data_IF_695147810278
#
_entry.id   IF_695147810278
#
_cell.length_a   1.000
_cell.length_b   1.000
_cell.length_c   1.000
_cell.angle_alpha   90.00
_cell.angle_beta   90.00
_cell.angle_gamma   90.00
#
_symmetry.space_group_name_H-M   'P 1'
#
loop_
_entity.id
_entity.type
_entity.pdbx_description
1 polymer ?
#
# COMPACT_ATOMS: atom_id res chain seq x y z
N UNK A 1 -4.72 -34.91 14.16
CA UNK A 1 -5.74 -35.05 13.36
C UNK A 1 -6.05 -34.45 12.36
N UNK A 2 -6.14 -34.60 11.13
CA UNK A 2 -6.59 -33.35 10.00
C UNK A 2 -7.72 -33.22 9.97
N UNK A 3 -7.73 -31.88 9.39
CA UNK A 3 -8.81 -30.64 9.17
C UNK A 3 -10.06 -31.29 8.69
N UNK A 4 -9.53 -32.24 7.15
CA UNK A 4 -10.48 -33.25 6.77
C UNK A 4 -11.45 -34.01 7.27
N UNK A 5 -10.84 -34.39 8.89
CA UNK A 5 -11.51 -35.23 9.79
C UNK A 5 -12.71 -35.35 9.83
N UNK A 6 -12.99 -34.16 10.06
CA UNK A 6 -14.32 -33.24 10.54
C UNK A 6 -15.61 -32.82 9.47
N UNK A 7 -15.35 -33.26 8.31
CA UNK A 7 -16.10 -33.22 7.27
C UNK A 7 -17.17 -33.70 7.61
N UNK A 8 -18.46 -33.58 7.15
CA UNK A 8 -19.26 -34.69 7.13
C UNK A 8 -19.59 -35.34 8.42
N UNK A 9 -18.77 -34.85 9.86
CA UNK A 9 -18.97 -35.65 10.77
C UNK A 9 -19.33 -34.26 11.75
N UNK A 10 -20.29 -34.91 12.58
CA UNK A 10 -20.68 -34.20 13.96
C UNK A 10 -19.37 -33.76 14.85
N UNK A 11 -18.29 -34.41 14.39
CA UNK A 11 -16.79 -33.70 15.35
C UNK A 11 -16.74 -32.29 15.66
N UNK A 12 -16.25 -32.11 17.35
CA UNK A 12 -16.12 -30.65 17.76
C UNK A 12 -15.33 -30.65 18.49
N UNK A 13 -14.20 -30.02 18.45
CA UNK A 13 -12.77 -29.86 19.07
C UNK A 13 -13.13 -28.29 19.69
N UNK A 14 -12.85 -28.15 20.85
CA UNK A 14 -13.28 -26.62 21.86
C UNK A 14 -11.17 -26.60 21.29
N UNK A 15 -10.86 -25.36 21.88
CA UNK A 15 -9.47 -24.44 21.16
C UNK A 15 -8.62 -25.39 22.54
N UNK A 16 -8.89 -25.83 23.06
CA UNK A 16 -7.75 -26.55 24.46
C UNK A 16 -7.83 -28.15 23.34
N UNK A 17 -8.48 -28.95 23.22
CA UNK A 17 -8.06 -29.79 22.33
C UNK A 17 -7.67 -29.81 21.11
N UNK A 18 -7.68 -28.92 20.27
CA UNK A 18 -6.76 -28.48 19.23
C UNK A 18 -5.29 -28.11 19.62
N UNK A 19 -5.21 -27.08 20.96
CA UNK A 19 -3.78 -26.91 21.61
C UNK A 19 -3.08 -28.35 22.16
N UNK A 20 -3.71 -29.50 22.44
CA UNK A 20 -3.44 -30.99 22.16
C UNK A 20 -2.57 -31.57 20.71
N UNK A 21 -3.10 -31.06 19.83
CA UNK A 21 -2.70 -31.78 18.69
C UNK A 21 -1.88 -30.88 17.78
N UNK A 22 -0.43 -31.14 17.86
CA UNK A 22 0.56 -30.22 16.78
C UNK A 22 0.32 -29.81 15.47
N UNK A 23 -0.12 -30.99 14.97
CA UNK A 23 -0.44 -31.29 13.40
C UNK A 23 -1.55 -30.48 13.12
N UNK A 24 -3.20 -31.05 14.01
CA UNK A 24 -4.27 -30.20 13.53
C UNK A 24 -4.12 -28.27 14.07
N UNK A 25 -3.50 -28.13 14.53
CA UNK A 25 -2.60 -26.59 15.18
C UNK A 25 -1.95 -26.07 13.89
N UNK A 26 -0.99 -26.83 13.25
CA UNK A 26 0.26 -26.16 12.18
C UNK A 26 -1.12 -26.01 11.17
N UNK A 27 -1.72 -27.21 10.65
CA UNK A 27 -2.86 -27.15 9.61
C UNK A 27 -3.80 -25.72 9.86
N UNK A 28 -4.74 -25.35 10.77
CA UNK A 28 -5.27 -24.23 11.15
C UNK A 28 -3.96 -22.82 11.40
N UNK A 29 -2.81 -23.02 11.48
CA UNK A 29 -1.89 -21.89 11.63
C UNK A 29 -2.14 -21.64 9.80
N UNK A 30 -0.99 -22.14 8.92
CA UNK A 30 -1.27 -22.41 7.81
C UNK A 30 -2.53 -21.63 7.12
N UNK A 31 -3.48 -22.38 7.04
CA UNK A 31 -4.81 -21.62 6.60
C UNK A 31 -4.91 -19.98 6.77
N UNK A 32 -5.26 -20.26 8.35
CA UNK A 32 -4.97 -18.89 8.62
C UNK A 32 -4.24 -17.64 8.03
N UNK A 33 -2.84 -18.13 8.16
CA UNK A 33 -1.70 -17.04 7.52
C UNK A 33 -1.80 -17.05 6.08
N UNK A 34 -2.22 -18.12 5.27
CA UNK A 34 -2.58 -18.02 3.90
C UNK A 34 -3.49 -16.58 3.73
N UNK A 35 -4.73 -17.02 4.76
CA UNK A 35 -5.68 -16.16 4.75
C UNK A 35 -5.39 -14.73 5.07
N UNK A 36 -4.08 -14.22 5.44
CA UNK A 36 -3.81 -13.22 6.04
C UNK A 36 -4.36 -12.67 7.61
N UNK A 37 -5.15 -14.14 8.47
CA UNK A 37 -5.75 -13.64 9.99
C UNK A 37 -4.26 -13.71 10.78
N UNK A 38 -3.35 -14.33 10.64
CA UNK A 38 -2.46 -14.74 11.81
C UNK A 38 -1.23 -14.61 10.87
N UNK A 39 -0.10 -13.63 11.84
CA UNK A 39 0.90 -13.68 11.05
C UNK A 39 2.16 -14.92 10.79
N UNK A 40 3.39 -15.04 10.20
CA UNK A 40 3.97 -16.48 9.74
C UNK A 40 5.21 -15.85 11.35
N UNK A 41 5.74 -17.03 11.25
CA UNK A 41 5.42 -18.79 10.58
C UNK A 41 4.69 -19.57 12.14
N UNK A 42 3.96 -20.22 11.44
CA UNK A 42 3.14 -21.30 12.03
C UNK A 42 4.31 -22.12 12.86
N UNK A 43 3.74 -21.93 14.43
CA UNK A 43 4.66 -22.65 15.81
C UNK A 43 4.23 -23.77 16.11
N UNK A 44 3.42 -24.34 15.74
CA UNK A 44 2.51 -25.43 16.22
C UNK A 44 1.97 -25.33 17.30
N UNK A 45 1.80 -24.44 17.75
CA UNK A 45 0.86 -23.87 19.49
C UNK A 45 -0.37 -22.73 19.90
N UNK A 46 -1.47 -23.92 20.05
CA UNK A 46 -2.66 -22.95 19.64
C UNK A 46 -3.13 -22.46 21.04
N UNK A 47 -2.06 -21.27 21.08
CA UNK A 47 -2.66 -19.79 21.64
C UNK A 47 -3.36 -19.12 21.71
N UNK A 48 -3.36 -17.85 22.52
CA UNK A 48 -4.37 -17.19 22.41
C UNK A 48 -4.27 -16.03 21.38
N UNK A 49 -3.63 -16.03 20.38
CA UNK A 49 -3.33 -15.53 19.47
C UNK A 49 -3.52 -16.43 18.06
N UNK A 50 -3.63 -17.38 17.72
CA UNK A 50 -3.91 -18.61 17.03
C UNK A 50 -5.50 -18.66 17.68
N UNK A 51 -6.00 -18.86 18.62
CA UNK A 51 -7.35 -19.00 18.90
C UNK A 51 -8.37 -17.26 18.65
N UNK A 52 -7.51 -16.33 18.73
CA UNK A 52 -8.06 -15.32 18.26
C UNK A 52 -8.44 -14.71 16.76
N UNK A 53 -7.39 -15.25 16.51
CA UNK A 53 -7.14 -15.41 14.72
C UNK A 53 -8.13 -16.65 13.96
N UNK A 54 -8.66 -17.46 14.78
CA UNK A 54 -9.62 -18.52 14.47
C UNK A 54 -11.05 -18.16 14.77
N UNK A 55 -10.91 -17.49 15.67
CA UNK A 55 -12.33 -16.48 15.74
C UNK A 55 -12.82 -15.65 15.13
N UNK A 56 -11.76 -14.88 14.68
CA UNK A 56 -11.72 -13.74 13.78
C UNK A 56 -12.79 -14.09 12.37
N UNK A 57 -12.04 -15.58 12.28
CA UNK A 57 -12.60 -16.06 10.84
C UNK A 57 -13.73 -16.48 11.30
N UNK A 58 -14.07 -17.22 11.72
CA UNK A 58 -15.23 -17.85 12.04
C UNK A 58 -16.36 -16.86 12.23
N UNK A 59 -16.42 -15.75 12.64
CA UNK A 59 -16.73 -14.18 12.87
C UNK A 59 -17.44 -13.53 11.05
N UNK A 60 -16.25 -13.67 10.71
CA UNK A 60 -15.64 -13.07 9.02
C UNK A 60 -17.29 -13.98 8.33
N UNK A 61 -16.87 -15.41 8.40
CA UNK A 61 -17.14 -16.31 7.81
C UNK A 61 -18.90 -16.71 8.20
N UNK A 62 -19.22 -15.87 9.54
CA UNK A 62 -20.19 -16.64 9.70
C UNK A 62 -20.86 -18.33 9.94
N UNK A 63 -19.72 -18.39 10.26
CA UNK A 63 -20.15 -20.13 10.41
C UNK A 63 -20.34 -20.53 11.76
N UNK A 64 -20.80 -20.00 12.93
CA UNK A 64 -21.81 -20.45 13.79
C UNK A 64 -21.22 -21.43 14.90
N UNK A 65 -19.54 -21.40 14.88
CA UNK A 65 -18.89 -22.21 16.09
C UNK A 65 -17.81 -21.35 16.81
N UNK A 66 -17.91 -20.30 17.09
CA UNK A 66 -17.38 -19.44 17.81
C UNK A 66 -16.52 -19.82 18.90
N UNK A 67 -16.00 -20.89 19.33
CA UNK A 67 -15.65 -21.10 20.40
C UNK A 67 -14.93 -23.16 20.24
N UNK A 68 -15.34 -23.52 19.33
CA UNK A 68 -14.56 -24.89 18.78
C UNK A 68 -14.35 -24.82 17.34
N UNK A 69 -13.90 -26.03 16.92
CA UNK A 69 -13.39 -26.58 15.57
C UNK A 69 -14.69 -27.55 14.99
N UNK A 70 -15.73 -27.46 14.31
CA UNK A 70 -16.76 -28.48 13.55
C UNK A 70 -16.67 -28.71 12.14
N UNK A 71 -17.74 -29.24 11.72
CA UNK A 71 -17.36 -29.62 10.05
C UNK A 71 -17.39 -28.03 9.35
N UNK A 72 -18.39 -26.78 9.81
CA UNK A 72 -18.18 -25.78 9.67
C UNK A 72 -17.11 -25.38 9.03
N UNK A 73 -16.64 -24.58 10.19
CA UNK A 73 -15.53 -23.65 10.70
C UNK A 73 -14.14 -24.69 9.86
N UNK A 74 -14.00 -26.13 9.40
CA UNK A 74 -13.02 -26.98 8.71
C UNK A 74 -13.33 -26.55 7.37
N UNK A 75 -14.61 -27.05 6.70
CA UNK A 75 -14.99 -26.97 5.36
C UNK A 75 -14.37 -25.58 4.90
N UNK A 76 -14.72 -24.33 5.51
CA UNK A 76 -14.47 -22.85 5.62
C UNK A 76 -13.35 -22.37 5.22
N UNK A 77 -12.62 -23.12 6.30
CA UNK A 77 -10.59 -22.83 6.50
C UNK A 77 -10.20 -23.47 5.06
N UNK A 78 -10.94 -24.72 4.61
CA UNK A 78 -10.17 -25.39 3.45
C UNK A 78 -10.49 -24.26 2.21
N UNK A 79 -11.58 -23.94 2.04
CA UNK A 79 -12.52 -23.82 0.96
C UNK A 79 -12.09 -22.19 0.13
N UNK A 80 -12.06 -21.49 1.18
CA UNK A 80 -11.89 -20.26 1.93
C UNK A 80 -10.72 -19.46 0.96
N UNK A 81 -10.63 -18.48 -0.12
CA UNK A 81 -9.50 -17.68 -0.38
C UNK A 81 -9.54 -16.53 0.09
N UNK A 82 -8.42 -15.96 -0.08
CA UNK A 82 -8.59 -14.63 0.60
C UNK A 82 -9.23 -13.29 0.20
N UNK A 83 -9.29 -13.49 -1.09
CA UNK A 83 -9.99 -12.33 -2.03
C UNK A 83 -11.87 -12.17 -1.70
N UNK A 84 -12.05 -13.35 -0.67
CA UNK A 84 -13.64 -14.13 -0.68
C UNK A 84 -13.39 -13.57 0.97
N UNK A 85 -12.70 -13.45 2.08
CA UNK A 85 -12.93 -12.64 2.79
C UNK A 85 -13.69 -11.52 2.95
N UNK A 86 -15.12 -11.84 3.41
CA UNK A 86 -15.80 -10.25 3.89
C UNK A 86 -15.11 -9.21 4.15
N UNK A 87 -14.81 -8.06 3.78
CA UNK A 87 -14.29 -6.90 4.12
C UNK A 87 -15.19 -5.74 5.44
N UNK A 88 -14.72 -5.64 6.05
CA UNK A 88 -15.34 -4.54 7.20
C UNK A 88 -15.82 -3.69 6.24
N UNK A 89 -16.93 -2.99 6.39
CA UNK A 89 -17.28 -2.01 5.89
C UNK A 89 -16.44 -0.70 6.40
N UNK A 90 -16.53 0.10 4.52
CA UNK A 90 -15.42 1.13 5.88
C UNK A 90 -16.06 1.94 6.33
N UNK A 91 -15.44 2.89 7.89
CA UNK A 91 -15.82 3.78 8.24
C UNK A 91 -15.52 5.11 7.89
N UNK A 92 -15.95 5.82 7.28
CA UNK A 92 -15.32 6.72 6.73
C UNK A 92 -16.04 8.12 6.76
N UNK A 93 -14.94 9.14 8.32
CA UNK A 93 -15.37 10.67 8.67
C UNK A 93 -14.88 11.42 7.73
N UNK A 94 -14.71 12.39 8.21
CA UNK A 94 -14.69 13.60 7.45
C UNK A 94 -12.56 14.15 7.63
N UNK A 95 -11.95 13.19 8.50
CA UNK A 95 -10.38 13.45 8.26
C UNK A 95 -9.51 13.13 6.86
N UNK A 96 -8.60 13.83 6.80
CA UNK A 96 -7.82 13.37 5.22
C UNK A 96 -7.90 12.18 5.20
N UNK A 97 -7.75 11.09 5.58
CA UNK A 97 -7.39 9.34 5.33
C UNK A 97 -8.99 8.86 5.00
N UNK A 98 -10.05 9.44 5.34
CA UNK A 98 -10.76 9.16 5.29
C UNK A 98 -11.55 10.03 3.35
N UNK A 99 -10.89 11.36 3.15
CA UNK A 99 -11.52 11.63 2.43
C UNK A 99 -10.64 11.62 1.19
N UNK A 100 -9.36 10.94 1.44
CA UNK A 100 -8.29 10.12 0.11
C UNK A 100 -9.25 8.72 -0.26
N UNK A 101 -9.82 7.87 1.11
CA UNK A 101 -10.17 6.66 0.67
C UNK A 101 -11.62 6.87 -0.03
N UNK A 102 -12.62 7.69 0.17
CA UNK A 102 -13.39 8.35 -0.32
C UNK A 102 -13.26 8.66 -2.06
N UNK A 103 -12.51 9.42 -2.06
CA UNK A 103 -11.95 9.60 -3.22
C UNK A 103 -11.25 8.91 -4.46
N UNK A 104 -10.81 7.75 -3.58
CA UNK A 104 -10.10 6.60 -4.38
C UNK A 104 -11.23 5.55 -5.40
N UNK A 105 -12.28 5.61 -3.75
CA UNK A 105 -13.60 4.35 -4.35
C UNK A 105 -14.25 5.54 -5.30
N UNK A 106 -14.20 6.65 -5.14
CA UNK A 106 -15.15 7.44 -6.04
C UNK A 106 -14.45 7.32 -7.66
N UNK A 107 -13.23 7.02 -7.14
CA UNK A 107 -12.70 6.83 -9.07
C UNK A 107 -12.18 5.38 -9.57
N UNK A 108 -13.06 4.33 -8.63
CA UNK A 108 -12.78 3.12 -8.83
C UNK A 108 -11.36 2.61 -8.59
N UNK A 109 -10.58 3.13 -7.62
CA UNK A 109 -9.12 2.50 -7.48
C UNK A 109 -9.44 1.66 -6.55
N UNK A 110 -8.09 0.29 -6.86
CA UNK A 110 -8.18 -0.21 -5.54
C UNK A 110 -8.10 0.27 -4.06
N UNK A 111 -8.76 0.03 -3.30
CA UNK A 111 -8.42 0.67 -1.64
C UNK A 111 -7.86 -1.21 -0.77
N UNK A 112 -6.99 -1.07 -0.27
CA UNK A 112 -6.49 -2.35 0.82
C UNK A 112 -7.03 -1.97 2.07
N UNK A 113 -8.26 -2.76 2.38
CA UNK A 113 -8.71 -2.70 3.91
C UNK A 113 -7.95 -4.01 4.98
N UNK A 114 -7.26 -4.97 4.54
CA UNK A 114 -6.73 -6.12 5.32
C UNK A 114 -5.52 -5.20 6.38
N UNK A 115 -5.51 -5.72 6.99
CA UNK A 115 -4.26 -5.28 8.47
C UNK A 115 -3.10 -5.14 7.38
N UNK A 116 -2.41 -4.08 7.74
CA UNK A 116 -0.99 -4.10 7.40
C UNK A 116 -0.59 -4.31 6.00
N UNK A 117 -1.81 -4.26 4.98
CA UNK A 117 -2.00 -3.70 3.48
C UNK A 117 -2.10 -2.45 3.55
N UNK A 118 -0.69 -1.77 2.57
CA UNK A 118 -0.72 -0.03 3.00
C UNK A 118 -1.34 0.17 1.37
N UNK A 119 -1.55 1.35 1.44
CA UNK A 119 -2.36 2.44 0.44
C UNK A 119 -1.27 3.78 0.12
N UNK A 120 -0.47 3.69 -0.33
CA UNK A 120 0.71 4.61 -1.01
C UNK A 120 -0.07 5.69 -1.54
N UNK A 121 0.01 6.93 -1.45
CA UNK A 121 -0.70 7.85 -1.75
C UNK A 121 0.40 8.86 -1.50
N UNK A 122 0.19 9.67 -3.06
CA UNK A 122 0.73 11.07 -2.80
C UNK A 122 -0.70 11.76 -3.35
N UNK A 123 -0.17 13.43 -2.70
CA UNK A 123 -1.52 14.47 -2.56
C UNK A 123 -0.02 15.84 -3.03
N UNK A 124 -0.68 16.15 -4.23
CA UNK A 124 0.14 17.06 -5.34
C UNK A 124 -0.28 18.45 -4.70
N UNK A 125 0.31 19.68 -4.11
CA UNK A 125 -0.10 21.20 -3.77
C UNK A 125 -0.60 20.96 -2.56
N UNK A 126 0.07 20.21 -1.66
CA UNK A 126 -0.83 19.43 -0.06
C UNK A 126 0.09 20.05 0.99
N UNK A 127 0.08 21.29 1.90
CA UNK A 127 0.63 21.23 3.21
C UNK A 127 0.98 20.06 4.05
N UNK A 128 1.42 20.43 5.22
CA UNK A 128 1.70 19.03 6.20
C UNK A 128 -0.05 19.60 6.57
N UNK A 129 0.17 20.43 6.92
CA UNK A 129 -1.85 20.86 7.74
C UNK A 129 -3.18 20.33 6.85
N UNK A 130 -2.44 19.84 5.75
CA UNK A 130 -3.65 19.47 4.48
C UNK A 130 -4.44 20.37 4.33
N UNK A 131 -4.27 21.71 4.10
CA UNK A 131 -4.52 22.87 3.31
C UNK A 131 -3.38 22.55 1.76
N UNK A 132 -4.13 23.50 0.85
CA UNK A 132 -3.67 23.61 -0.52
C UNK A 132 -2.67 24.42 -0.64
N UNK A 133 -1.45 24.67 -1.39
CA UNK A 133 -0.43 25.28 -0.95
C UNK A 133 -0.45 25.87 -2.91
N UNK A 134 0.27 27.37 -3.14
CA UNK A 134 0.37 27.39 -4.65
C UNK A 134 0.93 26.80 -5.51
N UNK A 135 1.33 25.09 -5.50
CA UNK A 135 1.95 24.48 -6.36
C UNK A 135 2.89 24.91 -7.22
N UNK A 136 3.92 25.58 -6.33
CA UNK A 136 5.00 26.28 -6.67
C UNK A 136 6.08 24.95 -7.72
N UNK A 137 6.34 25.76 -8.60
CA UNK A 137 7.44 24.87 -9.24
C UNK A 137 8.84 24.24 -8.43
N UNK A 138 9.29 23.19 -9.29
CA UNK A 138 10.78 23.05 -8.04
C UNK A 138 10.21 23.27 -6.43
N UNK A 139 9.62 22.53 -6.37
CA UNK A 139 9.81 22.49 -4.68
C UNK A 139 9.41 21.07 -4.25
N UNK A 140 9.28 20.63 -2.80
CA UNK A 140 8.89 19.57 -2.03
C UNK A 140 7.64 20.32 -1.54
N UNK A 141 6.88 20.26 -1.88
CA UNK A 141 5.64 21.00 -1.96
C UNK A 141 3.96 20.01 -2.03
N UNK A 142 4.58 18.56 -1.69
CA UNK A 142 3.45 17.45 -2.00
C UNK A 142 3.37 17.15 -0.23
N UNK A 143 2.91 15.73 -0.54
CA UNK A 143 2.76 14.89 0.56
C UNK A 143 2.75 13.10 0.22
N UNK A 144 3.48 12.83 0.59
CA UNK A 144 3.92 11.35 0.44
C UNK A 144 3.27 11.02 1.96
N UNK A 145 2.04 9.80 1.24
CA UNK A 145 1.29 8.80 2.36
C UNK A 145 1.35 7.40 2.85
N UNK A 146 1.56 7.14 3.67
CA UNK A 146 1.05 5.37 3.93
C UNK A 146 -0.06 5.52 4.81
N UNK A 147 -1.47 4.93 4.78
CA UNK A 147 -2.37 4.71 4.92
C UNK A 147 -2.63 3.19 4.87
N UNK A 148 -3.27 3.05 6.14
CA UNK A 148 -3.49 1.40 6.97
C UNK A 148 -4.93 1.71 7.03
N UNK A 149 -5.97 0.33 6.85
CA UNK A 149 -7.24 0.25 7.23
C UNK A 149 -7.38 -0.43 8.95
N UNK A 150 -7.41 -0.15 9.29
CA UNK A 150 -7.78 -0.47 11.02
C UNK A 150 -9.24 -0.76 11.19
N UNK A 151 -9.65 -1.90 11.83
CA UNK A 151 -11.04 -2.13 11.86
C UNK A 151 -12.00 -1.39 11.10
N UNK A 152 -11.97 -1.22 9.49
CA UNK A 152 -12.79 -0.54 8.99
C UNK A 152 -12.41 1.01 8.65
N UNK A 153 -11.79 1.37 9.45
CA UNK A 153 -11.50 2.94 9.79
C UNK A 153 -9.73 3.13 9.20
N UNK A 154 -9.83 4.25 8.08
CA UNK A 154 -8.80 4.54 7.80
C UNK A 154 -7.45 5.27 8.45
N UNK A 155 -6.33 5.15 8.25
CA UNK A 155 -5.61 5.65 9.44
C UNK A 155 -4.55 5.92 8.58
N UNK A 156 -3.79 7.37 9.05
CA UNK A 156 -2.48 7.36 8.32
C UNK A 156 -1.56 6.76 8.88
N UNK A 157 -0.58 6.11 9.05
CA UNK A 157 0.35 5.77 9.49
C UNK A 157 1.46 6.49 9.57
N UNK A 158 1.63 6.92 8.52
CA UNK A 158 2.75 8.68 8.52
C UNK A 158 2.87 8.98 7.26
N UNK A 159 3.11 10.09 7.23
CA UNK A 159 3.27 10.80 5.52
C UNK A 159 4.38 11.90 6.42
N UNK A 160 5.04 12.43 4.91
CA UNK A 160 6.52 13.10 4.35
C UNK A 160 6.72 13.94 3.40
N UNK A 161 7.30 15.28 3.76
CA UNK A 161 7.08 16.40 2.73
C UNK A 161 7.81 15.67 1.46
N UNK A 162 7.14 15.64 0.04
CA UNK A 162 7.70 15.28 -0.88
C UNK A 162 7.25 15.76 -2.15
N UNK A 163 7.53 15.54 -3.49
CA UNK A 163 7.09 16.34 -4.94
C UNK A 163 7.04 14.68 -5.41
N UNK A 164 5.43 15.23 -6.11
CA UNK A 164 5.44 14.38 -7.68
C UNK A 164 6.04 14.75 -9.02
N UNK A 165 6.58 15.93 -9.12
CA UNK A 165 7.16 16.59 -10.09
C UNK A 165 8.75 16.49 -10.46
N UNK A 166 9.16 17.19 -11.48
CA UNK A 166 10.75 17.09 -11.94
C UNK A 166 10.65 18.57 -11.63
N UNK A 167 12.63 18.46 -11.52
CA UNK A 167 13.05 20.07 -10.96
C UNK A 167 13.08 20.92 -12.34
N UNK A 168 13.29 21.81 -11.76
CA UNK A 168 14.11 23.18 -12.88
C UNK A 168 14.70 22.43 -14.08
N UNK A 169 15.82 21.82 -13.26
CA UNK A 169 17.25 21.21 -13.44
C UNK A 169 16.90 20.30 -15.15
N UNK A 170 15.74 19.50 -15.33
CA UNK A 170 14.87 18.34 -16.19
C UNK A 170 14.55 18.96 -16.90
N UNK A 171 12.97 20.35 -15.92
CA UNK A 171 12.43 20.65 -16.96
C UNK A 171 13.66 21.15 -18.40
N UNK A 172 14.15 22.08 -17.65
CA UNK A 172 15.05 23.11 -18.61
C UNK A 172 15.93 22.06 -19.31
N UNK A 173 16.57 21.10 -19.02
CA UNK A 173 17.44 20.29 -19.72
C UNK A 173 16.77 18.63 -19.88
N UNK A 174 15.87 18.17 -20.71
CA UNK A 174 14.94 16.75 -20.45
C UNK A 174 16.08 15.99 -20.90
N UNK A 175 15.73 14.85 -20.12
CA UNK A 175 16.56 13.82 -20.44
C UNK A 175 15.68 13.09 -21.66
N UNK A 176 14.55 13.63 -22.05
CA UNK A 176 13.59 12.65 -23.34
C UNK A 176 13.96 14.33 -24.25
N UNK A 177 13.81 13.88 -25.33
CA UNK A 177 13.37 15.43 -26.18
C UNK A 177 11.82 15.84 -26.52
N UNK A 178 10.91 15.08 -26.10
CA UNK A 178 9.72 15.38 -25.83
C UNK A 178 9.53 16.22 -24.64
N UNK A 179 10.17 16.51 -23.77
CA UNK A 179 9.82 17.36 -22.46
C UNK A 179 10.42 16.77 -21.20
N UNK A 180 10.33 17.47 -19.31
CA UNK A 180 10.03 16.50 -18.63
C UNK A 180 9.17 15.38 -18.20
N UNK A 181 9.07 14.51 -17.51
CA UNK A 181 8.11 13.81 -17.24
C UNK A 181 7.27 14.28 -16.12
N UNK A 182 6.17 14.32 -16.39
CA UNK A 182 4.59 14.74 -15.16
C UNK A 182 3.84 13.28 -15.16
N UNK A 183 4.06 13.00 -13.82
CA UNK A 183 2.62 11.54 -13.62
C UNK A 183 1.59 12.20 -13.91
N UNK A 184 0.63 11.56 -14.98
CA UNK A 184 -0.18 11.79 -14.81
C UNK A 184 -0.98 10.92 -13.73
N UNK A 185 -2.05 12.09 -13.44
CA UNK A 185 -2.82 11.66 -12.00
C UNK A 185 -3.64 10.69 -12.08
N UNK A 186 -3.38 9.58 -10.91
CA UNK A 186 -4.04 8.36 -11.13
C UNK A 186 -3.72 7.17 -10.09
N UNK A 187 -3.99 5.97 -10.68
CA UNK A 187 -3.60 4.73 -9.45
C UNK A 187 -3.09 3.86 -10.46
N UNK A 188 -1.76 3.38 -9.77
CA UNK A 188 -1.03 2.56 -10.85
C UNK A 188 0.05 1.46 -10.01
N UNK A 189 0.04 0.07 -10.35
CA UNK A 189 0.25 -0.86 -9.81
C UNK A 189 1.94 -1.15 -10.83
N UNK A 190 2.91 -0.50 -10.26
CA UNK A 190 4.33 -0.13 -10.84
C UNK A 190 5.45 -0.13 -10.67
N UNK A 191 5.52 -0.43 -9.09
CA UNK A 191 7.03 -0.23 -8.39
C UNK A 191 6.90 -1.50 -7.74
N UNK A 192 7.99 -2.24 -7.65
CA UNK A 192 8.54 -2.86 -6.59
C UNK A 192 9.66 -2.92 -5.50
N UNK A 193 10.16 -2.92 -4.49
CA UNK A 193 11.63 -3.21 -3.89
C UNK A 193 12.31 -3.06 -4.67
N UNK A 194 13.45 -2.34 -4.60
CA UNK A 194 14.91 -2.43 -5.19
C UNK A 194 15.93 -1.27 -5.29
N UNK A 195 17.00 -1.15 -5.81
CA UNK A 195 17.96 -0.26 -5.45
C UNK A 195 17.34 1.18 -6.51
N UNK A 196 17.82 2.25 -6.09
CA UNK A 196 17.87 3.75 -6.35
C UNK A 196 19.13 4.02 -6.80
N UNK A 197 19.67 4.68 -7.51
CA UNK A 197 21.30 5.81 -7.65
C UNK A 197 22.38 4.13 -8.08
N UNK A 198 22.82 4.95 -8.28
CA UNK A 198 24.57 4.55 -8.99
C UNK A 198 25.59 5.32 -7.60
N UNK A 199 25.38 6.29 -7.41
CA UNK A 199 26.69 7.11 -6.67
C UNK A 199 26.06 7.32 -4.91
N UNK A 200 25.32 6.99 -4.76
CA UNK A 200 24.86 6.78 -2.95
C UNK A 200 23.31 5.64 -3.89
N UNK A 201 23.74 4.46 -3.78
CA UNK A 201 22.95 3.29 -3.62
C UNK A 201 21.93 3.08 -2.23
N UNK A 202 20.44 3.05 -2.46
CA UNK A 202 19.83 3.13 -1.15
C UNK A 202 18.15 2.59 -1.86
N UNK A 203 17.85 1.40 -1.14
CA UNK A 203 16.59 1.11 -1.15
C UNK A 203 15.46 2.20 -1.45
N UNK A 204 14.49 1.79 -2.52
CA UNK A 204 13.55 2.74 -2.83
C UNK A 204 12.06 1.66 -3.85
N UNK A 205 11.36 2.53 -4.11
CA UNK A 205 10.31 2.10 -4.64
C UNK A 205 10.69 1.90 -6.35
N UNK A 206 11.20 0.85 -6.91
CA UNK A 206 11.71 0.97 -8.29
C UNK A 206 10.46 0.74 -9.49
N UNK A 207 10.65 1.52 -10.75
CA UNK A 207 9.38 1.08 -11.45
C UNK A 207 9.75 -0.35 -12.33
N UNK A 208 8.48 -0.91 -12.38
CA UNK A 208 8.68 -2.32 -12.84
C UNK A 208 6.99 -2.61 -13.82
N UNK A 209 6.56 -1.44 -13.88
CA UNK A 209 5.53 -1.41 -14.66
C UNK A 209 5.11 -0.10 -15.22
N UNK A 210 4.58 -0.28 -16.80
CA UNK A 210 4.34 1.64 -17.11
C UNK A 210 3.52 2.06 -16.30
N UNK A 211 3.54 3.51 -16.63
CA UNK A 211 2.84 4.72 -15.71
C UNK A 211 2.76 5.56 -17.03
N UNK A 212 1.64 6.59 -17.02
CA UNK A 212 1.30 7.38 -18.04
C UNK A 212 1.85 8.98 -17.34
N UNK A 213 2.48 9.51 -18.28
CA UNK A 213 3.74 11.31 -18.00
C UNK A 213 2.82 11.86 -19.33
N UNK A 214 2.44 12.87 -18.52
CA UNK A 214 2.48 14.29 -19.55
C UNK A 214 3.92 14.42 -19.98
N UNK A 215 4.33 14.90 -21.03
CA UNK A 215 5.58 15.32 -21.69
C UNK A 215 5.78 16.63 -21.88
N UNK A 216 6.62 17.96 -20.44
CA UNK A 216 6.38 19.24 -20.54
C UNK A 216 7.27 19.88 -21.63
N UNK A 217 6.87 19.85 -22.68
CA UNK A 217 7.29 19.89 -23.76
C UNK A 217 8.32 21.79 -23.91
N UNK A 218 7.06 22.38 -23.99
CA UNK A 218 6.90 23.99 -23.62
C UNK A 218 7.47 24.41 -22.09
N UNK A 219 8.08 23.65 -21.45
CA UNK A 219 8.60 24.17 -20.22
C UNK A 219 7.84 24.95 -19.26
N UNK A 220 6.51 24.98 -19.29
CA UNK A 220 5.74 25.27 -18.44
C UNK A 220 5.20 24.65 -17.04
N UNK A 221 5.85 23.78 -16.84
CA UNK A 221 5.60 22.80 -15.21
C UNK A 221 4.62 22.38 -15.30
N UNK A 222 2.99 22.23 -16.60
CA UNK A 222 1.92 22.20 -16.51
C UNK A 222 1.72 21.09 -17.15
N UNK A 223 0.52 20.19 -17.26
CA UNK A 223 0.31 19.03 -17.83
C UNK A 223 -0.97 19.32 -19.10
N UNK A 224 -1.20 20.46 -19.04
CA UNK A 224 -2.66 21.29 -20.01
C UNK A 224 -1.56 21.04 -21.35
N UNK A 225 -2.20 20.94 -22.21
CA UNK A 225 -1.96 20.28 -23.49
C UNK A 225 -0.44 19.36 -23.91
N UNK A 226 -0.28 18.94 -22.74
CA UNK A 226 0.91 18.00 -22.94
C UNK A 226 0.44 17.00 -24.01
N UNK A 227 1.37 16.49 -24.40
CA UNK A 227 1.58 14.70 -25.00
C UNK A 227 1.57 14.04 -24.01
N UNK A 228 0.57 13.12 -24.18
CA UNK A 228 0.81 11.53 -23.28
C UNK A 228 1.61 10.70 -23.83
N UNK A 229 2.13 9.76 -22.63
CA UNK A 229 3.29 8.90 -23.13
C UNK A 229 3.57 7.74 -22.01
N UNK A 230 3.13 6.75 -22.58
CA UNK A 230 2.60 5.29 -21.41
C UNK A 230 4.05 4.23 -21.97
N UNK A 231 4.82 3.88 -20.68
CA UNK A 231 6.02 3.51 -20.40
C UNK A 231 6.55 3.30 -19.60
N UNK A 232 7.46 2.57 -19.62
CA UNK A 232 8.91 2.36 -18.74
C UNK A 232 10.07 3.76 -18.48
N UNK A 233 9.89 4.67 -17.47
CA UNK A 233 10.70 5.94 -17.58
C UNK A 233 11.34 5.93 -16.47
N UNK A 234 11.93 4.57 -16.00
CA UNK A 234 12.79 4.50 -14.44
C UNK A 234 12.29 5.82 -13.38
N UNK A 235 11.10 6.26 -13.43
CA UNK A 235 10.35 6.67 -12.45
C UNK A 235 10.16 5.92 -11.06
N UNK A 236 11.29 6.06 -10.24
CA UNK A 236 11.11 5.19 -9.13
C UNK A 236 10.48 6.07 -7.55
N UNK A 237 10.40 5.99 -6.87
CA UNK A 237 9.90 6.49 -5.79
C UNK A 237 11.31 6.49 -4.62
N UNK A 238 12.08 7.44 -4.48
CA UNK A 238 13.27 7.46 -3.78
C UNK A 238 13.06 8.74 -3.21
N UNK A 239 14.62 9.00 -2.02
CA UNK A 239 15.10 10.24 -1.67
C UNK A 239 15.33 11.32 -2.31
N UNK A 240 15.27 12.55 -1.85
CA UNK A 240 15.77 14.12 -2.40
C UNK A 240 16.90 14.04 -2.09
N UNK A 241 17.28 13.32 -1.67
CA UNK A 241 18.88 13.81 -0.57
C UNK A 241 19.03 14.83 0.37
N UNK A 242 18.28 15.05 1.19
CA UNK A 242 18.05 15.93 1.76
C UNK A 242 18.03 17.69 1.20
N UNK A 243 17.69 17.47 -0.20
CA UNK A 243 17.79 18.66 -0.65
C UNK A 243 16.50 20.10 0.04
N UNK A 244 16.91 21.21 0.47
CA UNK A 244 16.08 22.38 0.79
C UNK A 244 14.76 22.18 -0.20
N UNK A 245 13.84 22.42 1.01
CA UNK A 245 12.47 22.24 0.58
C UNK A 245 12.01 23.18 -0.39
N UNK A 246 12.65 24.15 -1.06
CA UNK A 246 12.42 24.84 -2.11
C UNK A 246 12.63 24.91 -3.35
N UNK A 247 13.86 23.49 -3.59
CA UNK A 247 14.48 23.34 -4.78
C UNK A 247 14.75 21.79 -4.42
N UNK A 248 14.36 21.15 -5.31
CA UNK A 248 14.48 19.84 -5.92
C UNK A 248 15.87 19.33 -6.89
N UNK A 249 16.43 20.58 -6.82
CA UNK A 249 18.14 20.29 -7.41
C UNK A 249 17.92 19.28 -8.76
N UNK A 250 18.47 17.97 -8.43
CA UNK A 250 18.31 17.13 -9.12
C UNK A 250 18.01 15.71 -8.94
N UNK A 251 17.00 15.53 -7.84
CA UNK A 251 16.45 14.65 -7.23
C UNK A 251 15.40 13.82 -8.11
N UNK A 252 14.49 14.78 -9.07
CA UNK A 252 13.36 14.51 -9.92
C UNK A 252 13.42 14.76 -11.26
N UNK A 253 13.82 13.61 -12.62
CA UNK A 253 13.17 14.23 -13.76
C UNK A 253 11.65 13.87 -13.98
N UNK A 254 10.69 13.10 -12.81
CA UNK A 254 9.49 13.08 -13.23
C UNK A 254 9.53 11.63 -11.74
N UNK A 255 10.27 11.46 -11.62
CA UNK A 255 10.54 10.85 -10.02
C UNK A 255 9.23 11.32 -9.09
N UNK A 256 8.77 10.26 -8.11
CA UNK A 256 8.09 10.35 -6.28
C UNK A 256 9.00 10.33 -5.74
N UNK A 257 9.48 11.54 -5.49
CA UNK A 257 10.33 11.68 -4.26
C UNK A 257 9.81 12.21 -2.64
N UNK A 258 10.25 11.45 -2.10
CA UNK A 258 10.19 12.19 -0.51
C UNK A 258 11.69 12.96 0.04
N UNK A 259 11.54 14.15 0.29
CA UNK A 259 12.33 15.39 0.49
C UNK A 259 13.64 14.45 1.39
N UNK A 260 13.39 14.12 2.57
CA UNK A 260 14.55 13.58 3.16
C UNK A 260 14.79 12.27 3.08
N UNK A 261 16.13 12.01 3.41
CA UNK A 261 16.51 10.43 3.58
C UNK A 261 15.65 9.88 4.77
N UNK A 262 15.69 10.33 5.83
CA UNK A 262 15.10 9.78 7.13
C UNK A 262 13.87 9.07 7.05
N UNK A 263 12.71 10.42 6.29
CA UNK A 263 11.67 9.79 6.32
C UNK A 263 11.43 8.75 5.27
N UNK A 264 12.37 8.92 4.23
CA UNK A 264 12.68 7.86 2.95
C UNK A 264 12.71 6.09 3.88
N UNK A 265 13.79 5.99 4.40
CA UNK A 265 13.73 4.56 5.67
C UNK A 265 12.79 4.55 6.40
N UNK A 266 12.05 5.48 7.06
CA UNK A 266 10.98 5.45 7.43
C UNK A 266 9.79 4.55 6.50
N UNK A 267 9.47 5.20 5.73
CA UNK A 267 8.39 4.59 4.17
C UNK A 267 8.62 2.99 4.12
N UNK A 268 9.82 3.26 3.69
CA UNK A 268 10.72 1.59 3.17
C UNK A 268 10.66 0.64 4.44
N UNK A 269 10.67 0.71 5.84
CA UNK A 269 10.40 0.14 7.01
C UNK A 269 8.96 -0.07 7.16
N UNK A 270 8.03 0.71 6.77
CA UNK A 270 6.58 0.49 7.01
C UNK A 270 6.25 -0.24 5.86
N UNK A 271 6.13 -0.06 4.18
CA UNK A 271 5.62 -0.94 3.34
C UNK A 271 5.98 -1.91 3.38
N UNK A 272 7.34 -2.56 3.86
CA UNK A 272 8.51 -3.85 3.74
C UNK A 272 7.48 -4.63 4.58
N UNK A 273 6.88 -4.22 5.71
CA UNK A 273 5.68 -4.62 6.78
C UNK A 273 4.63 -5.74 5.84
N UNK A 274 3.99 -5.14 4.73
CA UNK A 274 3.30 -5.47 3.55
C UNK A 274 3.34 -7.12 3.68
N UNK A 275 2.46 -7.39 4.22
CA UNK A 275 2.22 -9.07 3.92
C UNK A 275 2.06 -10.08 2.81
N UNK A 276 1.56 -9.13 1.76
CA UNK A 276 1.62 -9.52 0.18
C UNK A 276 3.38 -9.11 -0.14
N UNK A 277 4.44 -8.14 0.05
CA UNK A 277 5.97 -8.15 0.28
C UNK A 277 6.51 -9.04 0.82
N UNK A 278 5.84 -9.81 2.53
CA UNK A 278 6.56 -10.52 2.93
C UNK A 278 6.21 -12.27 2.25
N UNK A 279 5.39 -11.97 1.92
CA UNK A 279 5.13 -13.69 0.61
C UNK A 279 5.77 -13.33 -0.33
N UNK A 280 5.61 -12.10 -0.84
CA UNK A 280 6.41 -12.17 -2.22
C UNK A 280 7.15 -10.89 -2.32
N UNK A 281 8.60 -11.08 -2.26
CA UNK A 281 9.76 -9.84 -2.70
C UNK A 281 9.62 -8.80 -3.77
N UNK A 282 8.69 -9.60 -4.90
CA UNK A 282 8.53 -9.23 -6.04
C UNK A 282 6.95 -8.47 -5.96
N UNK A 283 6.59 -8.19 -5.09
CA UNK A 283 5.18 -7.80 -4.99
C UNK A 283 5.34 -6.58 -5.55
N UNK A 284 4.50 -6.14 -6.64
CA UNK A 284 4.35 -4.53 -7.21
C UNK A 284 3.03 -4.00 -6.08
N UNK A 285 3.77 -2.94 -5.70
CA UNK A 285 2.62 -1.57 -5.18
C UNK A 285 1.87 -0.89 -5.87
N UNK A 286 1.13 -0.47 -5.47
CA UNK A 286 0.13 0.08 -5.99
C UNK A 286 0.72 1.78 -5.70
N UNK A 287 0.44 2.77 -6.16
CA UNK A 287 0.77 3.95 -5.74
C UNK A 287 -0.47 4.58 -6.55
N UNK A 288 -1.03 6.07 -6.22
CA UNK A 288 -2.23 6.57 -6.07
C UNK A 288 -1.68 8.15 -5.72
N UNK A 289 -1.33 8.79 -7.55
CA UNK A 289 -1.25 10.29 -7.24
C UNK A 289 -2.40 10.94 -7.39
N UNK A 290 -2.69 12.01 -6.82
CA UNK A 290 -4.13 12.60 -6.65
C UNK A 290 -3.95 14.35 -6.49
N UNK A 291 -4.65 15.23 -7.37
CA UNK A 291 -4.11 16.94 -7.39
C UNK A 291 -4.75 16.94 -6.29
N UNK A 292 -4.41 18.14 -5.32
CA UNK A 292 -4.98 18.19 -3.68
C UNK A 292 -6.22 18.84 -4.31
N UNK A 293 -6.39 19.89 -5.07
CA UNK A 293 -7.63 20.57 -5.52
C UNK A 293 -8.54 20.04 -6.23
N UNK A 294 -8.45 18.58 -6.43
CA UNK A 294 -9.70 18.07 -6.45
C UNK A 294 -10.02 17.17 -5.50
N UNK A 295 -8.80 16.71 -4.81
CA UNK A 295 -9.19 16.27 -3.38
C UNK A 295 -9.66 16.91 -2.56
N UNK A 296 -9.84 18.09 -2.27
CA UNK A 296 -10.40 18.96 -1.18
C UNK A 296 -11.06 19.90 -1.87
N UNK A 297 -11.87 19.47 -2.89
CA UNK A 297 -13.19 20.13 -3.49
C UNK A 297 -14.23 19.98 -2.62
#
# INVERSE_FOLDING_TARGET
>A
MKLQDFLGKDEKWGFEAIGKDPELTRQIQILLIGLGLLDPPADDKFGPISAAALKKFQELMKTGETDFLGAVTAKELIETKREELPKPPLKLGNDVASKIIKYMQAKNYEVFTNPKEYNIVYLEGVNEDWTLNSDTPNQFNDRRIVIEVVDGIPKIVNHWQATTEPGSRYTYNPMNPGGAARIKFGQYKSWSVGIHGNSEPHEALIQVAPITVYRDFNKDFQRTGDKVDTGLFLVNQHYGYDAPANDIKNASAGCLVGRRREGHRELMAIIKQDPRYLANKNYVFYTTVIPGDDLLK
#
